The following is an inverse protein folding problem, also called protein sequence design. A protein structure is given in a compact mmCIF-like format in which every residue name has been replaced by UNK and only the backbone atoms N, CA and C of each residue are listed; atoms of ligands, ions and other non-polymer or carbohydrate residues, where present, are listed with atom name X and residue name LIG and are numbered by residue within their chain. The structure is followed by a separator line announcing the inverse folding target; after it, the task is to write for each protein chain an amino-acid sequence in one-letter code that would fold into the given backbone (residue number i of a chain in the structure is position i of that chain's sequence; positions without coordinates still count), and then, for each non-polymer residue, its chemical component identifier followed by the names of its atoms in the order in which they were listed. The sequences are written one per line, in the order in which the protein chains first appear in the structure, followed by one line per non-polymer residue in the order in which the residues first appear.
data_IF_771107753590
#
_entry.id   IF_771107753590
#
_cell.length_a   1.000
_cell.length_b   1.000
_cell.length_c   1.000
_cell.angle_alpha   90.00
_cell.angle_beta   90.00
_cell.angle_gamma   90.00
#
_symmetry.space_group_name_H-M   'P 1'
#
loop_
_entity.id
_entity.type
_entity.pdbx_description
1 polymer ?
#
# COMPACT_ATOMS: atom_id res chain seq x y z
N UNK A 1 -25.55 19.64 -5.35
CA UNK A 1 -25.58 18.88 -6.42
C UNK A 1 -24.21 18.56 -6.64
N UNK A 2 -24.81 16.96 -6.78
CA UNK A 2 -23.84 15.74 -6.73
C UNK A 2 -22.65 16.12 -7.95
N UNK A 3 -22.17 17.47 -8.91
CA UNK A 3 -21.09 17.35 -9.46
C UNK A 3 -19.95 17.26 -8.86
N UNK A 4 -18.71 16.29 -9.58
CA UNK A 4 -17.68 16.03 -8.83
C UNK A 4 -16.59 17.43 -9.07
N UNK A 5 -15.82 17.64 -8.01
CA UNK A 5 -15.41 19.20 -8.34
C UNK A 5 -13.96 18.92 -8.77
N UNK A 6 -13.75 17.81 -9.04
CA UNK A 6 -12.34 17.79 -9.83
C UNK A 6 -12.27 15.95 -10.57
N UNK A 7 -11.49 16.13 -11.13
CA UNK A 7 -11.42 14.21 -11.47
C UNK A 7 -10.14 14.14 -12.04
N UNK A 8 -9.54 13.10 -11.04
CA UNK A 8 -8.15 12.52 -10.81
C UNK A 8 -8.03 11.42 -12.62
N UNK A 9 -7.47 12.34 -13.76
CA UNK A 9 -6.87 11.29 -14.65
C UNK A 9 -5.64 10.62 -14.47
N UNK A 10 -5.30 9.60 -14.13
CA UNK A 10 -4.07 8.75 -13.75
C UNK A 10 -3.79 7.98 -15.27
N UNK A 11 -4.43 7.97 -16.27
CA UNK A 11 -3.93 7.24 -17.36
C UNK A 11 -4.10 5.84 -17.05
N UNK A 12 -3.93 5.26 -16.13
CA UNK A 12 -3.80 3.65 -15.72
C UNK A 12 -4.07 3.09 -17.34
N UNK A 13 -2.80 2.46 -17.69
CA UNK A 13 -3.27 1.53 -19.11
C UNK A 13 -4.47 0.62 -18.98
N UNK A 14 -4.37 0.09 -17.45
CA UNK A 14 -5.20 -1.30 -16.59
C UNK A 14 -6.85 -1.00 -16.02
N UNK A 15 -7.14 -1.77 -16.55
CA UNK A 15 -9.02 -1.49 -16.07
C UNK A 15 -9.06 -2.15 -14.10
N UNK A 16 -7.55 -2.25 -13.80
CA UNK A 16 -7.67 -2.62 -12.38
C UNK A 16 -6.66 -1.54 -11.63
N UNK A 17 -7.37 -0.78 -10.91
CA UNK A 17 -6.29 0.14 -9.90
C UNK A 17 -7.37 0.46 -8.25
N UNK A 18 -5.92 0.32 -7.47
CA UNK A 18 -6.80 0.14 -6.10
C UNK A 18 -6.12 1.79 -5.46
N UNK A 19 -7.01 2.19 -4.68
CA UNK A 19 -6.84 3.94 -4.22
C UNK A 19 -6.74 3.94 -2.51
N UNK A 20 -6.31 4.57 -1.88
CA UNK A 20 -5.95 4.73 -0.61
C UNK A 20 -5.67 6.44 -0.06
N UNK A 21 -6.60 6.97 0.72
CA UNK A 21 -6.32 8.30 1.07
C UNK A 21 -5.27 8.28 2.26
N UNK A 22 -4.82 9.55 2.47
CA UNK A 22 -4.02 10.00 3.29
C UNK A 22 -4.93 9.94 4.85
N UNK A 23 -4.39 9.98 6.29
CA UNK A 23 -4.67 9.84 7.47
C UNK A 23 -5.58 11.34 7.22
N UNK A 24 -5.40 12.36 7.12
CA UNK A 24 -6.03 13.78 6.83
C UNK A 24 -6.52 13.77 5.87
N UNK A 25 -6.82 12.95 5.07
CA UNK A 25 -7.93 12.98 3.72
C UNK A 25 -7.14 13.99 2.48
N UNK A 26 -5.86 14.86 2.76
CA UNK A 26 -5.39 15.18 1.89
C UNK A 26 -4.83 14.98 0.42
N UNK A 27 -4.41 14.00 0.72
CA UNK A 27 -4.03 13.13 -0.57
C UNK A 27 -4.66 12.22 -0.66
N UNK A 28 -4.71 11.39 -1.94
CA UNK A 28 -5.18 10.38 -2.48
C UNK A 28 -3.96 9.67 -3.22
N UNK A 29 -3.38 7.67 -3.16
CA UNK A 29 -2.86 7.46 -3.92
C UNK A 29 -3.71 6.25 -4.57
N UNK A 30 -2.99 5.99 -5.62
CA UNK A 30 -3.71 4.98 -7.14
C UNK A 30 -2.42 4.23 -7.18
N UNK A 31 -3.03 2.92 -7.60
CA UNK A 31 -1.87 1.94 -8.09
C UNK A 31 -2.63 1.29 -8.75
N UNK A 32 -2.05 1.22 -10.34
CA UNK A 32 -2.56 0.24 -11.26
C UNK A 32 -1.70 -0.62 -11.44
N UNK A 33 -1.43 -2.49 -11.24
CA UNK A 33 -0.59 -3.42 -11.43
C UNK A 33 0.24 -2.89 -12.94
N UNK A 34 1.53 -2.98 -12.86
CA UNK A 34 1.82 -2.58 -14.04
C UNK A 34 2.12 -1.26 -14.62
N UNK A 35 1.55 -0.33 -13.76
CA UNK A 35 1.85 0.85 -14.24
C UNK A 35 2.72 2.20 -12.90
N UNK A 36 2.41 2.82 -12.85
CA UNK A 36 2.72 4.34 -11.68
C UNK A 36 1.51 3.76 -10.68
N UNK A 37 2.43 4.09 -10.04
CA UNK A 37 1.61 4.60 -8.67
C UNK A 37 1.57 6.13 -8.94
N UNK A 38 0.37 6.85 -8.48
CA UNK A 38 0.19 8.93 -8.66
C UNK A 38 -0.67 8.95 -7.32
N UNK A 39 -0.04 10.11 -6.69
CA UNK A 39 -0.47 10.85 -5.55
C UNK A 39 -1.03 11.96 -6.19
N UNK A 40 -2.29 12.76 -5.65
CA UNK A 40 -2.76 13.40 -5.58
C UNK A 40 -3.34 14.36 -4.53
N UNK A 41 -3.26 15.76 -4.46
CA UNK A 41 -4.10 17.03 -3.78
C UNK A 41 -5.66 16.30 -4.02
N UNK A 42 -5.96 16.17 -3.16
CA UNK A 42 -7.61 16.27 -3.07
C UNK A 42 -8.22 17.24 -3.51
N UNK A 43 -8.06 18.48 -2.84
CA UNK A 43 -8.42 19.99 -2.86
C UNK A 43 -7.82 20.84 -4.39
N UNK A 44 -6.72 20.94 -4.49
CA UNK A 44 -6.60 21.20 -5.91
C UNK A 44 -6.60 20.29 -7.43
N UNK A 45 -6.54 18.63 -7.14
CA UNK A 45 -6.91 17.88 -8.24
C UNK A 45 -5.24 17.76 -8.87
N UNK A 46 -4.18 18.00 -7.89
CA UNK A 46 -3.09 18.16 -8.84
C UNK A 46 -2.07 16.72 -8.71
N UNK A 47 -1.56 16.40 -9.64
CA UNK A 47 -0.49 15.16 -9.31
C UNK A 47 0.52 15.92 -8.48
N UNK A 48 0.67 15.13 -7.28
CA UNK A 48 1.89 15.86 -6.29
C UNK A 48 3.22 14.58 -6.27
N UNK A 49 2.59 13.29 -7.36
CA UNK A 49 3.54 12.59 -6.89
C UNK A 49 3.64 11.48 -7.94
N UNK A 50 4.53 10.76 -8.56
CA UNK A 50 3.95 9.75 -9.77
C UNK A 50 5.45 8.92 -9.80
N UNK A 51 5.39 8.02 -9.70
CA UNK A 51 6.92 6.73 -9.32
C UNK A 51 6.09 5.53 -10.11
N UNK A 52 7.24 4.86 -11.06
CA UNK A 52 7.54 3.44 -11.15
C UNK A 52 6.92 2.59 -10.47
N UNK A 53 5.41 1.56 -10.34
CA UNK A 53 4.82 0.66 -9.08
C UNK A 53 5.10 -0.86 -9.79
N UNK A 54 6.23 -1.52 -10.48
CA UNK A 54 6.36 -2.40 -11.32
C UNK A 54 5.75 -3.57 -10.47
N UNK A 55 4.66 -4.43 -11.06
CA UNK A 55 3.91 -5.38 -10.32
C UNK A 55 3.53 -5.58 -8.99
N UNK A 56 3.02 -4.29 -8.54
CA UNK A 56 2.23 -4.07 -7.56
C UNK A 56 1.03 -4.36 -7.30
N UNK A 57 0.28 -5.07 -6.48
CA UNK A 57 -0.66 -5.76 -6.24
C UNK A 57 -1.44 -4.75 -5.14
N UNK A 58 -1.24 -3.51 -4.53
CA UNK A 58 -1.81 -2.70 -4.08
C UNK A 58 -1.48 -1.59 -3.21
N UNK A 59 -2.21 -0.58 -2.49
CA UNK A 59 -1.51 0.88 -1.92
C UNK A 59 -2.03 0.80 -0.80
N UNK A 60 -1.30 1.65 0.05
CA UNK A 60 -1.75 1.72 1.70
C UNK A 60 -1.49 2.88 2.57
N UNK A 61 -1.92 4.17 2.56
CA UNK A 61 -0.82 5.28 3.42
C UNK A 61 -0.94 4.37 4.92
N UNK A 62 -0.16 5.16 5.23
CA UNK A 62 0.19 4.74 6.45
C UNK A 62 -0.64 5.78 8.11
N UNK A 63 -1.42 5.57 8.96
CA UNK A 63 -2.04 6.37 9.82
C UNK A 63 -1.35 7.53 10.50
N UNK A 64 -0.49 7.25 10.38
CA UNK A 64 0.29 8.48 11.17
C UNK A 64 1.82 9.02 10.94
N UNK A 65 2.23 8.34 9.83
CA UNK A 65 3.45 8.73 9.26
C UNK A 65 3.33 8.89 7.35
N UNK A 66 3.84 10.23 7.15
CA UNK A 66 3.82 10.34 5.87
C UNK A 66 4.41 9.26 4.83
N UNK A 67 4.06 7.83 4.51
CA UNK A 67 4.70 6.89 3.67
C UNK A 67 3.31 6.08 3.24
N UNK A 68 3.82 5.74 2.38
CA UNK A 68 3.08 4.77 1.31
C UNK A 68 3.42 3.38 1.67
N UNK A 69 2.75 2.42 1.83
CA UNK A 69 3.13 0.83 1.25
C UNK A 69 2.58 0.51 0.26
N UNK A 70 2.87 -0.42 -0.66
CA UNK A 70 3.07 -0.81 -1.74
C UNK A 70 3.49 -2.23 -1.12
N UNK A 71 2.86 -3.60 -2.21
CA UNK A 71 2.85 -5.44 -1.93
C UNK A 71 3.01 -5.52 -3.64
N UNK A 72 3.77 -6.68 -3.24
CA UNK A 72 4.07 -7.93 -4.84
C UNK A 72 3.86 -9.26 -3.85
N UNK A 73 3.61 -9.72 -4.62
CA UNK A 73 4.13 -11.79 -4.06
C UNK A 73 4.87 -11.58 -2.90
N UNK A 74 6.23 -10.81 -3.03
CA UNK A 74 7.23 -11.37 -2.59
C UNK A 74 7.90 -10.58 -1.81
N UNK A 75 7.29 -9.26 -1.45
CA UNK A 75 7.77 -8.15 -0.83
C UNK A 75 6.48 -6.81 -0.39
N UNK A 76 6.54 -6.16 0.53
CA UNK A 76 6.31 -4.87 0.94
C UNK A 76 7.42 -3.79 1.04
N UNK A 77 7.00 -2.82 0.13
CA UNK A 77 7.90 -1.93 0.14
C UNK A 77 6.83 -0.29 0.83
N UNK A 78 8.00 0.30 1.50
CA UNK A 78 7.72 1.74 1.94
C UNK A 78 8.26 2.78 1.29
N UNK A 79 7.51 3.82 0.71
CA UNK A 79 7.78 4.55 -0.38
C UNK A 79 7.41 6.06 0.24
N UNK A 80 8.72 7.34 0.14
CA UNK A 80 7.91 8.37 0.46
C UNK A 80 6.65 8.70 -0.66
N UNK A 81 5.67 9.62 0.16
CA UNK A 81 4.41 9.63 -1.62
C UNK A 81 4.67 10.26 -2.89
N UNK A 82 5.08 11.30 -2.65
CA UNK A 82 5.43 12.47 -3.40
C UNK A 82 6.98 11.79 -4.41
N UNK A 83 7.61 11.41 -3.72
CA UNK A 83 9.12 11.27 -4.27
C UNK A 83 9.35 9.90 -5.29
N UNK A 84 8.38 8.81 -4.15
CA UNK A 84 8.49 7.27 -4.75
C UNK A 84 9.65 6.46 -4.11
N UNK A 85 10.56 7.51 -3.35
CA UNK A 85 11.49 7.09 -3.04
C UNK A 85 11.81 6.31 -1.78
N UNK A 86 12.07 4.65 -1.98
CA UNK A 86 11.92 3.07 -1.21
C UNK A 86 12.63 3.54 -0.03
N UNK A 87 12.06 4.02 0.91
CA UNK A 87 12.49 3.83 2.51
C UNK A 87 12.69 2.75 2.82
N UNK A 88 12.28 1.71 2.48
CA UNK A 88 12.86 0.40 3.40
C UNK A 88 11.56 -0.59 2.19
N UNK A 89 12.26 -2.04 2.24
CA UNK A 89 11.62 -3.21 1.51
C UNK A 89 11.45 -4.04 3.08
N UNK A 90 9.70 -4.82 3.05
CA UNK A 90 10.10 -5.74 3.94
C UNK A 90 9.98 -6.97 3.18
N UNK A 91 10.94 -8.03 3.40
CA UNK A 91 10.83 -9.70 3.30
C UNK A 91 10.91 -10.70 3.96
N UNK A 92 9.99 -11.32 4.08
CA UNK A 92 10.39 -12.78 4.69
C UNK A 92 12.09 -13.14 4.56
N UNK A 93 12.07 -13.60 5.33
CA UNK A 93 14.13 -14.20 5.25
C UNK A 93 13.63 -15.89 4.66
N UNK A 94 12.79 -16.73 5.01
CA UNK A 94 12.49 -17.54 4.70
C UNK A 94 11.19 -17.85 3.31
N UNK A 95 10.50 -17.09 3.10
CA UNK A 95 9.21 -16.95 2.41
C UNK A 95 9.54 -16.90 1.03
N UNK A 96 8.81 -17.54 -0.19
CA UNK A 96 8.91 -17.35 -1.66
C UNK A 96 7.71 -16.21 -1.29
N UNK A 97 6.57 -16.10 -0.91
CA UNK A 97 5.74 -15.14 -1.01
C UNK A 97 5.19 -14.56 0.53
N UNK A 98 4.37 -13.18 0.29
CA UNK A 98 4.91 -12.36 1.16
C UNK A 98 3.25 -11.76 1.62
N UNK A 99 2.20 -11.53 0.78
CA UNK A 99 1.18 -10.86 0.64
C UNK A 99 0.23 -10.61 -0.82
N UNK A 100 -0.65 -10.97 -0.55
CA UNK A 100 -1.88 -10.60 -1.77
C UNK A 100 -2.83 -9.52 -1.18
N UNK A 101 -2.95 -8.86 0.40
CA UNK A 101 -3.12 -8.41 0.85
C UNK A 101 -2.28 -7.62 2.21
N UNK A 102 -2.33 -6.34 2.24
CA UNK A 102 -1.57 -5.47 3.31
C UNK A 102 -2.51 -4.70 3.88
N UNK A 103 -2.65 -4.10 5.45
CA UNK A 103 -3.08 -3.53 6.27
C UNK A 103 -2.19 -2.56 7.27
N UNK A 104 -2.01 -1.44 7.73
CA UNK A 104 -1.33 -0.69 8.72
C UNK A 104 -2.43 -1.27 9.47
N UNK A 105 -1.70 -1.40 10.70
CA UNK A 105 -2.60 -0.89 12.21
C UNK A 105 -2.63 0.36 12.11
N UNK A 106 -3.72 0.61 13.15
CA UNK A 106 -4.16 1.86 13.70
C UNK A 106 -3.28 3.16 14.37
N UNK A 107 -2.08 2.17 14.50
CA UNK A 107 -0.78 3.29 15.44
C UNK A 107 -0.03 3.32 14.11
N UNK A 108 -0.37 2.42 12.85
CA UNK A 108 1.25 3.01 11.89
C UNK A 108 2.42 2.07 12.40
N UNK A 109 2.84 1.93 13.12
CA UNK A 109 3.76 0.86 13.55
C UNK A 109 3.91 -0.94 13.20
N UNK A 110 2.52 -1.25 12.57
CA UNK A 110 3.01 -2.74 12.51
C UNK A 110 1.83 -2.50 10.90
N UNK A 111 2.22 -3.13 10.10
CA UNK A 111 1.54 -3.96 9.20
C UNK A 111 1.55 -5.30 9.06
N UNK A 112 -0.06 -5.76 9.03
CA UNK A 112 -0.20 -6.98 8.14
C UNK A 112 -0.46 -7.13 7.24
N UNK A 113 0.00 -8.35 6.86
CA UNK A 113 0.22 -9.03 5.78
C UNK A 113 -0.02 -10.25 5.53
N UNK A 114 -1.46 -10.81 4.43
CA UNK A 114 -1.72 -12.19 4.37
C UNK A 114 -1.47 -12.92 3.33
N UNK A 115 -1.23 -13.99 3.13
CA UNK A 115 -0.75 -14.60 2.22
C UNK A 115 -1.31 -16.50 2.37
N UNK A 116 -1.94 -17.13 1.39
CA UNK A 116 -2.80 -18.57 1.84
C UNK A 116 -2.81 -18.66 3.43
N UNK A 117 -2.42 -19.45 4.50
CA UNK A 117 -2.67 -19.44 5.61
C UNK A 117 -2.13 -18.57 6.13
N UNK A 118 -1.86 -17.98 6.41
CA UNK A 118 -0.90 -17.29 7.08
C UNK A 118 -0.64 -15.58 6.95
N UNK A 119 -1.02 -14.97 8.06
CA UNK A 119 -0.84 -13.47 8.43
C UNK A 119 0.46 -12.93 9.11
N UNK A 120 1.45 -12.61 8.44
CA UNK A 120 2.54 -12.16 8.66
C UNK A 120 2.33 -10.74 9.47
N UNK A 121 2.93 -10.27 10.59
CA UNK A 121 2.96 -9.22 11.54
C UNK A 121 4.23 -8.34 11.08
N UNK A 122 4.61 -6.84 10.69
CA UNK A 122 5.78 -6.49 10.53
C UNK A 122 5.95 -5.13 11.22
N UNK A 123 6.95 -5.39 12.07
CA UNK A 123 7.57 -3.88 12.72
C UNK A 123 7.69 -2.54 11.59
N UNK A 124 7.47 -1.93 11.50
CA UNK A 124 7.46 -0.95 10.15
C UNK A 124 8.70 -0.20 10.43
N UNK A 125 9.29 0.53 11.20
CA UNK A 125 10.55 0.53 11.37
C UNK A 125 11.75 0.24 11.37
N UNK A 126 11.54 -0.95 11.66
CA UNK A 126 12.32 -1.96 11.47
C UNK A 126 12.49 -3.09 9.99
N UNK A 127 10.93 -3.15 9.86
CA UNK A 127 10.89 -4.21 8.57
C UNK A 127 11.30 -6.03 9.06
N UNK A 128 11.18 -6.02 10.64
CA UNK A 128 11.17 -7.16 10.80
C UNK A 128 10.01 -7.68 11.57
N UNK A 129 9.71 -9.14 10.96
CA UNK A 129 8.48 -10.06 11.52
C UNK A 129 8.36 -10.08 12.99
N UNK A 130 7.56 -9.66 13.59
CA UNK A 130 7.16 -9.70 14.82
C UNK A 130 6.03 -11.01 15.38
N UNK A 131 5.77 -11.61 14.10
CA UNK A 131 4.68 -12.33 14.62
C UNK A 131 4.27 -13.48 13.52
N UNK A 132 3.56 -14.21 13.58
CA UNK A 132 3.21 -15.46 12.31
C UNK A 132 1.75 -15.69 13.07
N UNK A 133 0.42 -15.00 12.29
CA UNK A 133 -0.89 -16.26 12.79
C UNK A 133 -0.91 -17.33 11.58
N UNK A 134 -0.98 -18.75 12.12
CA UNK A 134 -1.03 -19.51 11.15
C UNK A 134 -2.18 -20.41 11.96
N UNK A 135 -2.27 -21.66 11.05
CA UNK A 135 -3.62 -22.56 11.11
C UNK A 135 -4.79 -22.11 10.75
N UNK A 136 -4.73 -20.96 9.68
CA UNK A 136 -5.85 -20.43 9.02
C UNK A 136 -6.79 -21.35 8.05
N UNK A 137 -8.03 -21.90 8.07
CA UNK A 137 -8.26 -22.31 6.39
C UNK A 137 -8.16 -22.03 5.19
N UNK A 138 -7.82 -20.24 5.52
CA UNK A 138 -7.74 -19.43 4.03
C UNK A 138 -7.33 -18.15 4.16
N UNK A 139 -7.38 -18.25 3.19
CA UNK A 139 -6.20 -16.06 3.14
C UNK A 139 -7.18 -15.14 3.97
N UNK A 140 -6.72 -15.60 5.30
CA UNK A 140 -7.40 -14.11 5.52
C UNK A 140 -7.76 -12.81 5.31
N UNK A 141 -8.94 -12.20 5.29
CA UNK A 141 -9.65 -10.55 4.69
C UNK A 141 -8.49 -10.02 5.85
N UNK A 142 -7.59 -8.97 5.30
CA UNK A 142 -7.40 -7.93 6.30
C UNK A 142 -8.21 -6.98 6.57
N UNK A 143 -8.50 -6.76 7.39
CA UNK A 143 -8.95 -4.93 7.21
C UNK A 143 -8.36 -4.05 8.35
N UNK A 144 -8.68 -3.32 8.90
CA UNK A 144 -8.48 -1.67 9.37
C UNK A 144 -9.71 -0.97 10.06
#
# INVERSE_FOLDING_TARGET
NGTPSHVFDARHVYNFFVCSFSPDGTLIATISPYDECCVWNVATGQNVGRWTASYKSGVSFSPTESIVATWESDYISLHHPSTGECIRKIKPKESRSVSEKCVFSPTGEVIASSYMDKCYLWHVSTGHCIGILSGLEKSPTLIV
#
